data_IF_283307979993
#
_entry.id   IF_283307979993
#
_cell.length_a   1.000
_cell.length_b   1.000
_cell.length_c   1.000
_cell.angle_alpha   90.00
_cell.angle_beta   90.00
_cell.angle_gamma   90.00
#
_symmetry.space_group_name_H-M   'P 1'
#
loop_
_entity.id
_entity.type
_entity.pdbx_description
1 polymer ?
#
# COMPACT_ATOMS: atom_id res chain seq x y z
N UNK A 1 -5.55 16.62 3.58
CA UNK A 1 -5.86 15.15 3.72
C UNK A 1 -6.90 14.52 2.71
N UNK A 2 -6.72 13.35 2.26
CA UNK A 2 -7.39 12.75 1.74
C UNK A 2 -7.67 11.10 1.88
N UNK A 3 -9.69 10.70 1.41
CA UNK A 3 -9.93 9.57 2.09
C UNK A 3 -9.52 8.35 0.61
N UNK A 4 -8.73 8.19 0.68
CA UNK A 4 -8.03 6.88 -0.72
C UNK A 4 -8.99 5.91 -0.42
N UNK A 5 -10.03 5.98 -1.86
CA UNK A 5 -11.19 4.67 -1.50
C UNK A 5 -10.39 2.97 -2.01
N UNK A 6 -10.23 2.43 -0.87
CA UNK A 6 -9.37 1.11 -0.94
C UNK A 6 -10.12 -0.12 -1.49
N UNK A 7 -9.83 -0.92 -2.31
CA UNK A 7 -10.55 -2.07 -2.27
C UNK A 7 -10.51 -3.37 -0.50
N UNK A 8 -11.47 -3.53 0.12
CA UNK A 8 -11.47 -4.60 1.37
C UNK A 8 -10.31 -5.28 1.63
N UNK A 9 -9.85 -6.23 0.23
CA UNK A 9 -8.65 -7.20 0.85
C UNK A 9 -7.65 -6.18 0.54
N UNK A 10 -7.37 -5.07 -0.14
CA UNK A 10 -6.36 -4.74 0.13
C UNK A 10 -6.29 -3.34 1.53
N UNK A 11 -7.41 -3.32 2.05
CA UNK A 11 -7.20 -2.81 3.36
C UNK A 11 -7.01 -3.40 4.63
N UNK A 12 -7.34 -5.09 4.41
CA UNK A 12 -6.98 -6.04 5.31
C UNK A 12 -5.39 -6.16 5.14
N UNK A 13 -4.73 -6.40 3.50
CA UNK A 13 -3.30 -6.07 3.34
C UNK A 13 -2.60 -5.11 4.24
N UNK A 14 -3.53 -3.84 4.22
CA UNK A 14 -2.23 -2.12 4.45
C UNK A 14 -2.34 -2.51 6.34
N UNK A 15 -3.65 -3.13 7.00
CA UNK A 15 -3.59 -3.08 8.34
C UNK A 15 -2.70 -4.46 8.37
N UNK A 16 -2.34 -5.21 8.02
CA UNK A 16 -1.43 -6.46 7.99
C UNK A 16 -0.14 -5.93 8.13
N UNK A 17 0.06 -5.62 7.07
CA UNK A 17 1.37 -4.78 6.83
C UNK A 17 2.17 -3.79 8.06
N UNK A 18 0.71 -2.97 8.30
CA UNK A 18 1.08 -1.52 9.83
C UNK A 18 1.70 -2.23 10.77
N UNK A 19 0.83 -3.41 10.99
CA UNK A 19 1.02 -3.99 12.52
C UNK A 19 2.24 -4.47 11.97
N UNK A 20 2.73 -5.34 10.86
CA UNK A 20 3.94 -6.22 10.89
C UNK A 20 5.36 -5.33 10.58
N UNK A 21 5.33 -4.12 11.14
CA UNK A 21 6.01 -2.61 10.08
C UNK A 21 5.85 -2.16 11.86
N UNK A 22 5.02 -2.11 13.18
CA UNK A 22 5.17 -1.42 13.86
C UNK A 22 4.27 -0.05 13.75
N UNK A 23 3.98 0.14 12.59
CA UNK A 23 3.67 1.42 12.31
C UNK A 23 2.27 1.81 12.02
N UNK A 24 1.79 3.35 11.99
CA UNK A 24 0.24 3.65 12.20
C UNK A 24 -0.24 3.25 10.71
N UNK A 25 -1.52 2.69 10.48
CA UNK A 25 -2.07 2.57 8.87
C UNK A 25 -2.14 3.87 8.38
N UNK A 26 -2.18 4.92 8.66
CA UNK A 26 -1.58 6.15 7.67
C UNK A 26 -0.28 6.23 7.16
N UNK A 27 0.55 5.78 8.18
CA UNK A 27 2.34 6.10 7.61
C UNK A 27 2.40 5.15 6.62
N UNK A 28 1.75 3.71 7.12
CA UNK A 28 2.15 2.32 5.72
C UNK A 28 1.30 2.91 4.67
N UNK A 29 -0.11 3.67 4.81
CA UNK A 29 -0.90 4.31 3.50
C UNK A 29 -0.09 5.01 2.31
N UNK A 30 1.07 5.89 3.24
CA UNK A 30 1.64 7.16 2.65
C UNK A 30 2.82 6.66 2.03
N UNK A 31 3.48 5.49 2.88
CA UNK A 31 4.78 4.97 2.28
C UNK A 31 4.20 4.36 0.61
N UNK A 32 2.87 3.47 0.97
CA UNK A 32 2.88 2.87 -0.29
C UNK A 32 2.09 3.85 -1.38
N UNK A 33 1.42 4.89 -0.83
CA UNK A 33 2.06 5.85 -1.97
C UNK A 33 2.71 6.10 -2.55
N UNK A 34 3.75 6.29 -2.30
CA UNK A 34 5.29 6.66 -2.32
C UNK A 34 5.95 6.21 -3.67
N UNK A 35 5.52 4.70 -3.26
CA UNK A 35 6.38 3.54 -3.80
C UNK A 35 5.52 3.51 -5.12
N UNK A 36 4.07 3.04 -4.87
CA UNK A 36 3.31 3.51 -6.06
C UNK A 36 3.55 3.96 -7.00
N UNK A 37 4.29 5.65 -6.95
CA UNK A 37 4.41 6.62 -7.43
C UNK A 37 5.53 6.17 -8.25
N UNK A 38 6.57 5.30 -7.84
CA UNK A 38 7.82 5.18 -8.08
C UNK A 38 7.85 4.28 -9.70
N UNK A 39 6.23 3.36 -9.12
CA UNK A 39 6.07 2.72 -10.18
C UNK A 39 4.98 2.96 -11.05
N UNK A 40 4.58 4.51 -11.53
CA UNK A 40 3.09 4.54 -11.95
C UNK A 40 3.13 4.33 -13.07
N UNK A 41 4.25 3.95 -14.11
CA UNK A 41 4.23 3.35 -15.27
C UNK A 41 3.56 2.44 -15.53
N UNK A 42 2.90 1.32 -14.18
CA UNK A 42 2.21 0.14 -13.98
C UNK A 42 0.72 0.31 -13.49
N UNK A 43 0.79 1.13 -13.09
CA UNK A 43 -0.99 2.02 -13.35
C UNK A 43 -1.62 1.47 -14.74
N UNK A 44 -2.96 0.88 -14.50
CA UNK A 44 -3.66 0.73 -15.76
C UNK A 44 -3.82 2.06 -16.46
N UNK A 45 -3.76 2.02 -17.56
CA UNK A 45 -4.46 3.57 -18.19
C UNK A 45 -5.72 3.68 -17.94
N UNK A 46 -7.02 2.75 -17.84
CA UNK A 46 -8.30 2.80 -17.05
C UNK A 46 -8.20 2.30 -16.03
N UNK A 47 -8.57 3.34 -15.10
CA UNK A 47 -8.78 3.64 -13.71
C UNK A 47 -10.59 3.82 -13.69
N UNK A 48 -10.81 2.50 -12.77
CA UNK A 48 -12.22 2.05 -12.58
C UNK A 48 -12.98 3.60 -12.12
N UNK A 49 -14.22 4.19 -12.85
CA UNK A 49 -14.70 5.26 -12.57
C UNK A 49 -15.49 5.32 -10.90
N UNK A 50 -15.39 4.58 -10.35
CA UNK A 50 -15.59 4.00 -9.33
C UNK A 50 -15.61 3.26 -8.54
N UNK A 51 -15.15 2.75 -7.24
CA UNK A 51 -15.38 1.16 -6.83
C UNK A 51 -16.68 1.12 -6.01
N UNK A 52 -17.50 0.03 -6.32
CA UNK A 52 -18.50 -0.20 -5.40
C UNK A 52 -18.16 0.07 -3.78
N UNK A 53 -19.20 0.54 -3.43
CA UNK A 53 -18.99 1.03 -1.96
C UNK A 53 -19.08 -0.64 -1.28
N UNK A 54 -19.96 -1.90 -1.58
CA UNK A 54 -19.61 -3.54 -0.92
C UNK A 54 -18.54 -3.54 -1.19
N UNK A 55 -17.11 -2.87 -1.81
CA UNK A 55 -16.43 -3.76 -2.08
C UNK A 55 -14.78 -2.89 -1.76
N UNK A 56 -15.40 -1.65 -1.32
CA UNK A 56 -14.27 -0.65 -0.93
C UNK A 56 -14.77 0.00 0.72
N UNK A 57 -13.76 0.34 1.08
CA UNK A 57 -13.77 0.98 2.41
C UNK A 57 -12.59 2.17 2.20
N UNK A 58 -13.88 3.40 2.66
CA UNK A 58 -12.82 4.63 3.24
C UNK A 58 -11.91 4.66 3.96
N UNK A 59 -10.87 4.82 3.91
CA UNK A 59 -10.05 5.34 5.40
C UNK A 59 -8.95 6.67 5.07
N UNK A 60 -8.55 7.46 6.20
CA UNK A 60 -8.26 8.64 6.09
C UNK A 60 -6.45 8.23 6.18
N UNK A 61 -5.78 8.39 4.90
CA UNK A 61 -4.77 8.49 4.53
C UNK A 61 -3.85 10.06 4.53
N UNK A 62 -2.53 9.90 4.62
CA UNK A 62 -1.66 11.33 4.41
C UNK A 62 -1.23 11.25 3.57
N UNK A 63 -1.74 11.66 2.38
CA UNK A 63 -0.76 11.68 1.28
C UNK A 63 0.42 12.94 1.66
N UNK A 64 1.98 12.60 1.69
CA UNK A 64 3.07 13.28 1.95
C UNK A 64 2.49 14.46 1.29
N UNK A 65 2.93 15.86 1.74
CA UNK A 65 2.98 17.04 0.53
C UNK A 65 4.25 17.00 -0.22
N UNK A 66 5.03 16.55 -0.21
CA UNK A 66 5.60 16.34 -1.99
C UNK A 66 5.40 15.62 -2.70
N UNK A 67 4.69 15.02 -2.55
CA UNK A 67 3.57 13.75 -3.34
C UNK A 67 2.24 14.56 -3.88
N UNK A 68 1.32 14.91 -2.66
CA UNK A 68 0.41 15.63 -3.38
C UNK A 68 0.01 16.29 -4.70
N UNK A 69 1.11 16.99 -4.95
CA UNK A 69 1.10 17.86 -6.59
C UNK A 69 0.96 16.79 -7.74
N UNK A 70 1.48 15.88 -7.19
CA UNK A 70 1.72 14.84 -8.22
C UNK A 70 0.13 13.73 -8.70
N UNK A 71 0.23 13.39 -7.18
CA UNK A 71 -1.15 12.47 -7.24
C UNK A 71 -2.33 13.46 -7.84
N UNK A 72 -2.60 14.35 -7.59
CA UNK A 72 -3.61 15.36 -8.29
C UNK A 72 -3.36 15.17 -9.74
N UNK A 73 -2.09 15.54 -10.12
CA UNK A 73 -1.79 15.76 -11.88
C UNK A 73 -2.19 14.82 -12.18
N UNK A 74 -2.01 13.14 -11.54
CA UNK A 74 -2.30 11.85 -12.32
C UNK A 74 -4.06 12.30 -12.16
N UNK A 75 -4.61 12.31 -11.37
CA UNK A 75 -6.03 12.37 -11.24
C UNK A 75 -6.64 13.06 -12.54
N UNK A 76 -6.29 14.56 -12.59
CA UNK A 76 -6.20 15.22 -13.76
C UNK A 76 -6.30 15.10 -15.06
N UNK A 77 -4.91 14.19 -15.48
CA UNK A 77 -4.89 13.87 -16.64
C UNK A 77 -5.87 11.92 -16.81
N UNK A 78 -5.67 11.32 -15.82
CA UNK A 78 -6.71 10.30 -15.80
C UNK A 78 -8.54 10.34 -15.73
N UNK A 79 -8.85 11.98 -15.47
CA UNK A 79 -10.20 12.40 -15.40
C UNK A 79 -10.69 11.19 -13.76
N UNK A 80 -10.04 11.13 -13.16
CA UNK A 80 -10.43 10.35 -11.89
C UNK A 80 -10.60 11.45 -10.51
N UNK A 81 -11.10 10.82 -9.89
CA UNK A 81 -11.34 11.48 -8.25
C UNK A 81 -9.40 11.09 -7.61
N UNK A 82 -9.21 11.96 -7.00
CA UNK A 82 -7.58 12.09 -6.28
C UNK A 82 -8.00 10.58 -5.33
N UNK A 83 -8.80 10.52 -4.45
CA UNK A 83 -9.49 9.28 -3.79
C UNK A 83 -8.95 7.61 -4.61
N UNK A 84 -9.75 7.63 -5.85
CA UNK A 84 -9.34 6.88 -6.62
C UNK A 84 -7.93 6.41 -7.41
N UNK A 85 -7.50 7.23 -7.67
CA UNK A 85 -6.36 7.35 -7.68
C UNK A 85 -5.02 6.98 -6.76
N UNK A 86 -4.94 7.84 -5.43
CA UNK A 86 -4.74 6.93 -3.80
C UNK A 86 -4.96 5.49 -3.82
N UNK A 87 -6.10 5.42 -3.72
CA UNK A 87 -6.00 4.14 -3.72
C UNK A 87 -5.79 2.83 -4.92
N UNK A 88 -5.38 3.25 -5.82
CA UNK A 88 -5.39 2.77 -6.91
C UNK A 88 -3.64 2.77 -6.75
N UNK A 89 -3.02 3.38 -6.02
CA UNK A 89 -1.19 3.84 -5.74
C UNK A 89 -1.18 2.94 -3.99
N UNK A 90 -2.02 2.74 -3.59
CA UNK A 90 -1.69 1.56 -2.45
C UNK A 90 -1.50 0.87 -2.69
N UNK A 91 -2.51 0.04 -3.73
CA UNK A 91 -2.61 -1.18 -4.29
C UNK A 91 -1.41 -1.35 -4.84
N UNK A 92 -0.99 -0.31 -5.80
CA UNK A 92 0.18 -1.02 -6.76
C UNK A 92 1.58 -1.05 -5.76
N UNK A 93 1.33 -0.29 -4.29
CA UNK A 93 2.86 -0.33 -3.78
C UNK A 93 2.40 -1.30 -2.69
N UNK A 94 1.49 -2.26 -2.49
CA UNK A 94 1.04 -3.58 -1.54
C UNK A 94 1.90 -4.14 -2.23
N UNK A 95 1.66 -4.38 -3.83
CA UNK A 95 2.49 -5.25 -5.08
C UNK A 95 4.37 -5.59 -4.62
N UNK A 96 4.50 -4.15 -4.57
CA UNK A 96 5.62 -3.07 -4.05
C UNK A 96 6.39 -3.24 -3.07
N UNK A 97 5.50 -4.28 -1.74
CA UNK A 97 5.86 -3.69 -0.26
C UNK A 97 7.13 -4.23 0.09
N UNK A 98 7.77 -5.25 -0.91
CA UNK A 98 8.89 -5.45 -0.44
C UNK A 98 10.26 -4.56 0.16
N UNK A 99 9.82 -3.29 -0.68
CA UNK A 99 10.55 -2.13 -0.84
C UNK A 99 10.69 -1.20 -0.19
N UNK A 100 9.84 -1.74 1.21
CA UNK A 100 9.48 -0.75 2.54
C UNK A 100 10.97 -1.10 2.92
N UNK A 101 11.68 0.01 3.45
CA UNK A 101 12.83 -0.50 4.22
C UNK A 101 12.39 -1.09 5.59
N UNK A 102 13.20 -1.84 6.01
CA UNK A 102 13.37 -2.60 7.57
C UNK A 102 12.31 -3.68 7.17
N UNK A 103 11.56 -4.23 6.02
CA UNK A 103 10.58 -5.57 6.22
C UNK A 103 12.76 -6.47 5.92
N UNK A 104 12.49 -7.23 7.14
CA UNK A 104 13.24 -7.77 7.37
C UNK A 104 12.26 -9.14 7.01
N UNK A 105 12.70 -10.13 6.12
CA UNK A 105 12.20 -11.26 5.38
C UNK A 105 11.93 -11.85 6.45
N UNK A 106 11.01 -11.87 7.26
CA UNK A 106 10.77 -13.21 8.82
C UNK A 106 10.95 -14.46 7.43
N UNK A 107 12.56 -14.87 7.18
CA UNK A 107 12.89 -16.09 7.05
C UNK A 107 12.60 -17.48 8.24
N UNK A 108 11.32 -17.71 8.51
CA UNK A 108 11.02 -19.10 9.62
C UNK A 108 11.56 -20.54 8.78
N UNK A 109 12.74 -20.21 8.45
CA UNK A 109 13.40 -21.52 8.17
C UNK A 109 14.99 -21.98 8.83
N UNK A 110 14.47 -22.24 10.33
CA UNK A 110 14.84 -23.12 11.44
C UNK A 110 14.15 -24.81 11.02
N UNK A 111 14.48 -25.90 10.60
CA UNK A 111 14.53 -27.01 11.19
C UNK A 111 15.37 -26.81 12.49
N UNK A 112 14.93 -27.25 13.48
CA UNK A 112 15.64 -27.33 15.03
C UNK A 112 16.55 -28.14 14.64
N UNK A 113 17.62 -28.60 14.51
CA UNK A 113 18.39 -29.43 14.66
C UNK A 113 18.73 -30.15 15.80
N UNK A 114 18.40 -31.06 16.40
CA UNK A 114 18.27 -31.89 17.77
C UNK A 114 19.99 -31.76 18.31
N UNK A 115 20.43 -30.95 19.55
CA UNK A 115 21.63 -31.16 19.80
C UNK A 115 21.58 -32.82 20.05
N UNK A 116 22.03 -33.23 19.85
CA UNK A 116 23.03 -34.55 20.37
C UNK A 116 24.12 -34.65 21.18
N UNK A 117 23.54 -34.47 21.92
CA UNK A 117 24.25 -34.81 23.44
C UNK A 117 25.11 -36.41 23.12
N UNK A 118 26.21 -36.52 23.85
CA UNK A 118 26.76 -37.94 24.28
C UNK A 118 27.24 -38.24 22.75
N UNK A 119 28.65 -39.32 23.10
CA UNK A 119 29.13 -39.78 24.05
C UNK A 119 30.78 -39.34 23.47
#
# INVERSE_FOLDING_TARGET
>A
MVLPRVLLADDLALKTLATNLGWYVSETAAKLINIGLQHVDELPDELPLRVPTSESTDFTARIPLTDDQVVREIARERDRSISLVAGSLIHLGLRYRNEIPGQIPVQYNRPEQPLTKAS
#
